data_IF_167648292467
#
_entry.id   IF_167648292467
#
_cell.length_a   1.000
_cell.length_b   1.000
_cell.length_c   1.000
_cell.angle_alpha   90.00
_cell.angle_beta   90.00
_cell.angle_gamma   90.00
#
_symmetry.space_group_name_H-M   'P 1'
#
loop_
_entity.id
_entity.type
_entity.pdbx_description
1 polymer ?
#
# COMPACT_ATOMS: atom_id res chain seq x y z
N UNK A 1 4.28 19.36 32.93
CA UNK A 1 3.70 18.10 31.67
C UNK A 1 5.18 17.50 32.05
N UNK A 2 5.06 16.31 31.24
CA UNK A 2 6.41 14.80 32.13
C UNK A 2 7.32 15.20 30.99
N UNK A 3 8.19 15.01 31.14
CA UNK A 3 9.70 15.46 30.31
C UNK A 3 10.38 13.79 30.28
N UNK A 4 11.26 13.49 29.58
CA UNK A 4 11.76 12.20 29.41
C UNK A 4 12.68 12.48 30.40
N UNK A 5 13.29 11.82 31.15
CA UNK A 5 13.93 11.86 32.53
C UNK A 5 15.84 11.59 30.86
N UNK A 6 15.68 10.34 29.98
CA UNK A 6 16.56 10.00 29.36
C UNK A 6 16.02 9.45 27.90
N UNK A 7 16.93 9.75 27.28
CA UNK A 7 16.97 9.36 25.45
C UNK A 7 16.34 8.10 25.40
N UNK A 8 15.79 7.50 24.14
CA UNK A 8 15.67 6.43 24.16
C UNK A 8 17.10 6.13 23.15
N UNK A 9 17.11 4.82 23.45
CA UNK A 9 17.94 3.85 23.08
C UNK A 9 18.10 3.93 21.64
N UNK A 10 18.85 3.69 20.65
CA UNK A 10 18.72 3.56 19.31
C UNK A 10 18.04 2.47 18.91
N UNK A 11 18.06 1.09 19.65
CA UNK A 11 17.19 -0.03 19.25
C UNK A 11 16.20 0.07 19.14
N UNK A 12 15.56 0.80 20.00
CA UNK A 12 14.24 0.97 21.31
C UNK A 12 13.50 2.06 19.70
N UNK A 13 14.08 3.05 19.44
CA UNK A 13 13.76 4.04 18.42
C UNK A 13 13.83 3.03 17.04
N UNK A 14 14.79 2.40 16.58
CA UNK A 14 14.25 1.41 15.24
C UNK A 14 12.86 0.43 15.39
N UNK A 15 12.88 -0.12 16.48
CA UNK A 15 12.14 -1.07 16.66
C UNK A 15 10.34 -0.28 16.21
N UNK A 16 10.33 0.74 17.25
CA UNK A 16 9.01 1.44 17.27
C UNK A 16 8.74 1.91 15.07
N UNK A 17 9.89 2.35 14.65
CA UNK A 17 10.02 3.18 13.25
C UNK A 17 9.66 1.66 12.15
N UNK A 18 9.99 0.26 12.65
CA UNK A 18 9.92 -0.59 12.12
C UNK A 18 8.30 -1.27 12.10
N UNK A 19 7.85 -1.12 13.03
CA UNK A 19 6.17 -1.15 13.30
C UNK A 19 5.56 -0.15 12.62
N UNK A 20 5.79 1.17 12.54
CA UNK A 20 5.04 2.15 11.94
C UNK A 20 5.68 1.62 9.54
N UNK A 21 6.21 1.09 9.65
CA UNK A 21 6.87 0.45 8.14
C UNK A 21 5.65 -0.27 7.95
N UNK A 22 5.40 -1.31 8.61
CA UNK A 22 5.04 -2.79 8.34
C UNK A 22 3.92 -1.89 8.22
N UNK A 23 2.75 -1.31 8.55
CA UNK A 23 1.51 -1.05 8.39
C UNK A 23 1.67 -0.69 6.71
N UNK A 24 2.61 0.03 6.22
CA UNK A 24 2.39 0.20 4.42
C UNK A 24 2.91 -0.71 3.82
N UNK A 25 3.59 -2.48 4.13
CA UNK A 25 3.97 -3.18 3.83
C UNK A 25 2.19 -3.82 3.67
N UNK A 26 1.40 -4.38 4.57
CA UNK A 26 0.47 -4.70 4.34
C UNK A 26 -0.54 -4.03 3.60
N UNK A 27 -0.63 -3.02 3.47
CA UNK A 27 -1.10 -2.06 2.19
C UNK A 27 -0.40 -2.11 0.99
N UNK A 28 0.44 -2.61 0.77
CA UNK A 28 1.36 -2.42 -0.22
C UNK A 28 1.06 -4.06 -0.79
N UNK A 29 1.25 -4.98 -0.18
CA UNK A 29 0.73 -6.66 -0.80
C UNK A 29 -0.91 -6.76 -1.17
N UNK A 30 -1.65 -5.67 -0.62
CA UNK A 30 -3.31 -5.64 -0.80
C UNK A 30 -3.49 -5.21 -2.18
N UNK A 31 -2.37 -3.75 -2.06
CA UNK A 31 -2.46 -3.34 -3.34
C UNK A 31 -2.26 -3.80 -4.38
N UNK A 32 -0.94 -4.07 -4.08
CA UNK A 32 -0.64 -5.39 -5.61
C UNK A 32 -1.44 -6.29 -6.04
N UNK A 33 -1.96 -7.06 -5.12
CA UNK A 33 -3.00 -8.65 -5.59
C UNK A 33 -4.16 -7.84 -6.17
N UNK A 34 -4.48 -6.95 -5.46
CA UNK A 34 -5.44 -5.93 -6.71
C UNK A 34 -5.49 -5.57 -7.63
N UNK A 35 -4.04 -5.04 -7.85
CA UNK A 35 -3.72 -4.33 -9.80
C UNK A 35 -3.87 -5.61 -10.21
N UNK A 36 -3.16 -6.54 -9.72
CA UNK A 36 -3.07 -8.08 -10.82
C UNK A 36 -4.35 -8.59 -11.30
N UNK A 37 -5.30 -8.40 -10.24
CA UNK A 37 -6.54 -9.02 -10.51
C UNK A 37 -7.54 -7.93 -11.51
N UNK A 38 -7.16 -6.61 -11.21
CA UNK A 38 -7.70 -5.51 -12.52
C UNK A 38 -7.62 -5.90 -13.72
N UNK A 39 -5.39 -5.99 -14.01
CA UNK A 39 -5.03 -6.10 -14.91
C UNK A 39 -5.65 -7.85 -15.94
N UNK A 40 -6.38 -8.63 -15.41
CA UNK A 40 -6.39 -9.51 -16.06
C UNK A 40 -8.01 -9.93 -16.62
N UNK A 41 -8.60 -8.91 -16.05
CA UNK A 41 -9.94 -8.50 -16.61
C UNK A 41 -10.86 -9.67 -16.07
N UNK A 42 -10.17 -10.45 -15.69
CA UNK A 42 -11.65 -11.47 -15.49
C UNK A 42 -12.66 -11.10 -13.97
N UNK A 43 -12.28 -10.29 -13.04
CA UNK A 43 -13.15 -10.24 -12.42
C UNK A 43 -13.96 -9.09 -12.50
N UNK A 44 -15.46 -9.53 -12.29
CA UNK A 44 -16.58 -8.77 -12.42
C UNK A 44 -17.10 -7.85 -10.68
N UNK A 45 -16.53 -7.99 -9.86
CA UNK A 45 -16.94 -7.67 -8.56
C UNK A 45 -16.34 -5.93 -8.56
N UNK A 46 -15.44 -5.33 -9.31
CA UNK A 46 -14.85 -4.10 -9.14
C UNK A 46 -14.57 -3.35 -10.30
N UNK A 47 -15.45 -2.11 -9.25
CA UNK A 47 -15.81 -1.06 -10.65
C UNK A 47 -15.22 0.02 -10.81
N UNK A 48 -14.39 0.72 -11.35
CA UNK A 48 -13.47 1.93 -11.51
C UNK A 48 -13.78 2.86 -12.88
N UNK A 49 -13.96 4.04 -12.77
CA UNK A 49 -14.14 4.91 -13.38
C UNK A 49 -12.75 4.74 -14.48
N UNK A 50 -12.91 4.07 -16.02
CA UNK A 50 -11.78 4.21 -16.96
C UNK A 50 -12.30 5.31 -17.64
N UNK A 51 -11.04 6.23 -17.81
CA UNK A 51 -11.08 7.32 -18.63
C UNK A 51 -10.90 6.72 -19.93
N UNK A 52 -11.93 6.40 -20.83
CA UNK A 52 -11.60 6.46 -22.49
C UNK A 52 -11.02 7.02 -23.02
N UNK A 53 -9.39 6.68 -22.91
CA UNK A 53 -8.43 7.06 -23.60
C UNK A 53 -8.42 5.86 -24.30
N UNK A 54 -9.14 5.90 -25.62
CA UNK A 54 -9.07 5.17 -27.19
C UNK A 54 -7.71 4.83 -27.77
N UNK A 55 -7.51 3.69 -27.08
CA UNK A 55 -6.36 2.78 -28.59
C UNK A 55 -7.95 2.00 -29.16
N UNK A 56 -8.56 2.37 -30.01
CA UNK A 56 -8.77 1.18 -31.47
C UNK A 56 -7.52 0.80 -31.42
N UNK A 57 -7.26 -0.42 -30.98
CA UNK A 57 -5.81 -1.35 -31.62
C UNK A 57 -6.52 -2.90 -31.25
N UNK A 58 -6.61 -4.00 -31.52
CA UNK A 58 -6.63 -4.10 -33.25
C UNK A 58 -8.23 -4.91 -33.08
N UNK A 59 -8.52 -5.10 -34.88
CA UNK A 59 -9.16 -5.88 -35.49
C UNK A 59 -7.87 -6.68 -36.00
#
# INVERSE_FOLDING_TARGET
MAVPKKRTSKSKKKIRKTVWKEKAIQARIKAFSLAQSILTGRSKSFYYIKNQETSKQLQ
#
